data_IF_460092496062
#
_entry.id   IF_460092496062
#
_cell.length_a   1.000
_cell.length_b   1.000
_cell.length_c   1.000
_cell.angle_alpha   90.00
_cell.angle_beta   90.00
_cell.angle_gamma   90.00
#
_symmetry.space_group_name_H-M   'P 1'
#
loop_
_entity.id
_entity.type
_entity.pdbx_description
1 polymer ?
#
# COMPACT_ATOMS: atom_id res chain seq x y z
N UNK A 1 43.31 7.83 -28.45
CA UNK A 1 43.23 6.67 -27.99
C UNK A 1 42.98 5.51 -29.27
N UNK A 2 43.85 4.73 -29.56
CA UNK A 2 43.92 3.61 -30.62
C UNK A 2 42.84 3.12 -31.18
N UNK A 3 41.84 2.96 -31.52
CA UNK A 3 40.76 2.39 -32.21
C UNK A 3 41.37 0.35 -32.43
N UNK A 4 42.06 0.30 -33.05
CA UNK A 4 42.94 -0.98 -33.12
C UNK A 4 42.84 -1.79 -31.86
N UNK A 5 43.98 -0.66 -30.90
CA UNK A 5 44.21 -1.32 -29.48
C UNK A 5 42.39 -1.59 -28.81
N UNK A 6 41.49 -0.57 -29.07
CA UNK A 6 40.05 -0.83 -27.95
C UNK A 6 39.19 -2.02 -28.79
N UNK A 7 39.64 -2.08 -30.38
CA UNK A 7 38.80 -3.35 -30.41
C UNK A 7 39.39 -4.50 -29.83
N UNK A 8 40.90 -5.00 -30.32
CA UNK A 8 41.30 -6.02 -29.75
C UNK A 8 41.16 -6.07 -27.53
N UNK A 9 40.82 -5.28 -27.15
CA UNK A 9 41.19 -5.56 -25.89
C UNK A 9 39.46 -6.09 -25.37
N UNK A 10 38.49 -5.56 -26.47
CA UNK A 10 37.05 -6.06 -26.39
C UNK A 10 37.17 -7.49 -27.16
N UNK A 11 37.86 -7.49 -27.92
CA UNK A 11 37.86 -9.00 -28.33
C UNK A 11 38.50 -10.24 -27.42
N UNK A 12 39.28 -9.63 -26.55
CA UNK A 12 40.12 -10.80 -25.84
C UNK A 12 39.52 -10.50 -24.23
N UNK A 13 38.33 -9.43 -24.39
CA UNK A 13 37.88 -9.40 -23.13
C UNK A 13 36.45 -10.90 -22.53
N UNK A 14 36.43 -11.34 -21.42
CA UNK A 14 35.85 -12.07 -20.89
C UNK A 14 34.66 -11.78 -20.78
N UNK A 15 33.24 -12.85 -21.14
CA UNK A 15 31.84 -12.32 -21.14
C UNK A 15 31.62 -11.08 -19.79
N UNK A 16 31.86 -11.62 -18.72
CA UNK A 16 32.18 -11.44 -17.24
C UNK A 16 32.14 -10.08 -17.65
N UNK A 17 33.87 -9.48 -18.09
CA UNK A 17 33.84 -8.31 -17.91
C UNK A 17 33.71 -7.41 -19.25
N UNK A 18 33.05 -8.13 -20.02
CA UNK A 18 32.05 -6.89 -21.32
C UNK A 18 31.18 -6.89 -20.46
N UNK A 19 30.35 -7.80 -19.35
CA UNK A 19 28.93 -7.62 -18.81
C UNK A 19 29.19 -6.30 -17.55
N UNK A 20 29.95 -6.44 -16.90
CA UNK A 20 30.63 -6.02 -16.00
C UNK A 20 30.87 -4.20 -16.86
N UNK A 21 31.19 -4.13 -17.62
CA UNK A 21 31.71 -3.10 -18.63
C UNK A 21 30.26 -2.53 -19.10
N UNK A 22 29.51 -3.07 -19.59
CA UNK A 22 28.26 -2.50 -19.98
C UNK A 22 27.07 -2.27 -19.00
N UNK A 23 27.16 -2.82 -17.76
CA UNK A 23 26.54 -2.12 -16.41
C UNK A 23 27.25 -1.35 -16.14
N UNK A 24 28.25 -0.61 -15.94
CA UNK A 24 29.27 0.34 -15.77
C UNK A 24 29.05 1.85 -17.16
N UNK A 25 28.69 1.13 -18.08
CA UNK A 25 28.08 2.34 -19.06
C UNK A 25 27.20 2.61 -18.71
N UNK A 26 25.84 1.52 -18.59
CA UNK A 26 24.05 2.12 -18.37
C UNK A 26 24.22 2.82 -17.11
N UNK A 27 25.00 2.45 -16.18
CA UNK A 27 25.05 3.52 -14.47
C UNK A 27 25.64 4.69 -14.81
N UNK A 28 26.16 4.95 -16.06
CA UNK A 28 27.23 6.04 -15.73
C UNK A 28 25.64 7.04 -17.20
N UNK A 29 24.99 6.09 -18.04
CA UNK A 29 24.07 6.79 -18.82
C UNK A 29 23.40 6.99 -18.24
N UNK A 30 22.87 6.69 -16.95
CA UNK A 30 21.82 6.56 -16.46
C UNK A 30 21.83 7.88 -15.50
N UNK A 31 22.98 8.43 -14.61
CA UNK A 31 23.55 9.42 -14.27
C UNK A 31 23.70 10.42 -15.05
N UNK A 32 23.98 10.56 -16.46
CA UNK A 32 24.24 11.76 -16.82
C UNK A 32 22.76 12.19 -17.49
N UNK A 33 21.75 11.12 -17.29
CA UNK A 33 20.59 11.44 -18.11
C UNK A 33 19.96 12.29 -17.33
N UNK A 34 20.20 11.79 -16.18
CA UNK A 34 19.61 12.74 -14.69
C UNK A 34 20.15 13.46 -14.15
N UNK A 35 21.07 13.90 -14.28
CA UNK A 35 21.86 15.26 -14.60
C UNK A 35 21.64 15.95 -16.25
N UNK A 36 21.21 15.68 -16.88
CA UNK A 36 20.96 16.91 -17.86
C UNK A 36 19.03 17.19 -17.38
N UNK A 37 18.15 16.17 -16.83
CA UNK A 37 17.18 16.30 -16.65
C UNK A 37 17.19 17.36 -15.90
N UNK A 38 18.03 17.30 -14.53
CA UNK A 38 17.73 18.60 -13.59
C UNK A 38 18.32 19.75 -14.21
N UNK A 39 19.21 19.90 -15.19
CA UNK A 39 19.58 20.98 -15.69
C UNK A 39 18.82 21.48 -16.44
N UNK A 40 17.87 20.98 -17.50
CA UNK A 40 16.52 21.28 -18.32
C UNK A 40 15.47 21.60 -17.60
N UNK A 41 15.05 21.60 -15.66
CA UNK A 41 14.72 21.90 -15.31
C UNK A 41 15.38 23.19 -14.18
N UNK A 42 16.05 23.22 -13.98
CA UNK A 42 17.03 24.38 -13.37
C UNK A 42 16.51 25.72 -14.24
N UNK A 43 16.92 25.48 -15.48
CA UNK A 43 17.28 26.75 -16.39
C UNK A 43 15.78 27.84 -16.49
N UNK A 44 15.24 28.40 -15.83
CA UNK A 44 14.50 29.76 -15.95
C UNK A 44 15.13 30.61 -14.51
N UNK A 45 15.26 31.75 -15.18
CA UNK A 45 16.04 32.61 -14.50
C UNK A 45 14.70 33.45 -14.20
N UNK A 46 14.08 34.06 -12.80
CA UNK A 46 12.95 34.90 -12.67
C UNK A 46 13.84 35.86 -12.29
N UNK A 47 14.24 37.06 -12.58
CA UNK A 47 14.57 38.35 -12.02
C UNK A 47 13.51 38.75 -11.66
N UNK A 48 13.74 39.27 -10.23
CA UNK A 48 12.65 40.11 -9.17
C UNK A 48 13.80 41.28 -9.16
N UNK A 49 13.69 42.31 -9.44
CA UNK A 49 13.44 43.77 -9.31
C UNK A 49 12.45 44.63 -9.02
N UNK A 50 11.53 45.06 -7.72
CA UNK A 50 10.49 45.67 -7.44
C UNK A 50 10.86 47.42 -7.50
N UNK A 51 10.38 48.21 -7.56
CA UNK A 51 10.07 49.69 -7.05
C UNK A 51 9.11 50.39 -8.41
N UNK A 52 7.98 50.61 -7.76
CA UNK A 52 6.90 51.68 -7.86
C UNK A 52 6.13 52.00 -9.29
N UNK A 53 5.03 53.14 -9.18
CA UNK A 53 4.35 53.28 -10.91
C UNK A 53 4.10 54.64 -10.50
N UNK A 54 3.03 54.79 -11.26
CA UNK A 54 1.86 54.80 -12.40
C UNK A 54 1.58 55.60 -13.50
N UNK A 55 0.73 56.13 -14.14
CA UNK A 55 -0.44 55.45 -14.99
C UNK A 55 -0.63 55.38 -15.92
N UNK A 56 -1.72 54.86 -16.77
CA UNK A 56 -2.44 54.90 -17.13
C UNK A 56 -3.29 53.98 -18.36
N UNK A 57 -4.91 54.04 -18.34
CA UNK A 57 -5.80 53.75 -19.30
C UNK A 57 -5.56 52.64 -20.08
N UNK A 58 -7.52 51.88 -19.92
CA UNK A 58 -7.96 51.62 -20.31
C UNK A 58 -8.65 49.31 -20.95
N UNK A 59 -9.53 49.52 -20.12
CA UNK A 59 -10.47 48.54 -20.95
C UNK A 59 -10.19 46.92 -20.87
N UNK A 60 -11.43 46.31 -20.00
CA UNK A 60 -12.31 44.79 -20.54
C UNK A 60 -12.02 43.68 -20.23
N UNK A 61 -12.95 43.33 -18.97
CA UNK A 61 -13.01 41.83 -19.12
C UNK A 61 -13.04 41.06 -18.22
N UNK A 62 -13.63 40.67 -16.76
CA UNK A 62 -13.36 40.12 -15.94
C UNK A 62 -14.65 39.20 -16.45
N UNK A 63 -14.90 38.00 -15.47
CA UNK A 63 -14.78 36.97 -14.26
C UNK A 63 -14.27 35.73 -14.78
N UNK A 64 -13.87 34.78 -13.74
CA UNK A 64 -14.07 34.80 -12.29
C UNK A 64 -13.07 33.34 -11.67
N UNK A 65 -12.47 34.24 -10.58
CA UNK A 65 -11.18 33.36 -9.64
C UNK A 65 -12.06 32.23 -8.81
N UNK A 66 -11.33 31.04 -8.91
CA UNK A 66 -10.94 29.95 -7.77
C UNK A 66 -10.85 30.72 -6.69
N UNK A 67 -11.28 29.97 -5.44
CA UNK A 67 -10.54 30.76 -3.88
C UNK A 67 -10.48 29.32 -3.20
N UNK A 68 -9.07 29.32 -3.14
CA UNK A 68 -8.68 28.82 -1.66
C UNK A 68 -8.92 29.63 -0.57
N UNK A 69 -9.03 29.67 0.89
CA UNK A 69 -8.52 30.11 1.90
C UNK A 69 -8.65 29.07 2.96
N UNK A 70 -6.92 29.48 3.35
CA UNK A 70 -6.81 28.65 4.55
C UNK A 70 -6.54 29.18 6.07
N UNK A 71 -6.93 28.37 6.48
CA UNK A 71 -6.54 28.09 8.14
C UNK A 71 -7.11 29.93 8.81
N UNK A 72 -7.96 29.71 9.95
CA UNK A 72 -7.20 30.00 11.45
C UNK A 72 -7.47 29.69 12.92
N UNK A 73 -6.92 29.90 14.01
CA UNK A 73 -6.67 29.06 14.80
C UNK A 73 -7.33 29.85 16.08
N UNK A 74 -7.27 29.49 17.86
CA UNK A 74 -7.40 29.47 18.80
C UNK A 74 -8.83 29.82 19.60
N UNK A 75 -9.29 29.73 20.74
CA UNK A 75 -9.83 29.78 21.48
C UNK A 75 -11.44 30.70 21.61
N UNK A 76 -12.27 30.72 22.66
CA UNK A 76 -11.97 30.49 23.91
C UNK A 76 -13.54 30.08 24.95
N UNK A 77 -13.29 29.40 26.16
CA UNK A 77 -13.69 29.28 27.31
C UNK A 77 -15.23 29.35 27.43
N UNK A 78 -16.22 28.24 28.74
CA UNK A 78 -16.74 28.17 29.18
C UNK A 78 -18.45 28.73 29.15
N UNK A 79 -19.07 28.15 29.46
CA UNK A 79 -20.34 27.73 30.96
C UNK A 79 -20.97 27.05 30.73
N UNK A 80 -21.23 26.39 31.95
CA UNK A 80 -22.42 25.74 32.79
C UNK A 80 -23.92 25.48 32.84
N UNK A 81 -24.12 24.62 32.54
CA UNK A 81 -26.31 24.82 32.74
C UNK A 81 -26.77 23.74 32.69
N UNK A 82 -27.05 22.97 33.54
CA UNK A 82 -28.01 21.65 33.88
C UNK A 82 -29.20 22.17 34.01
N UNK A 83 -29.99 21.14 33.45
CA UNK A 83 -31.58 20.94 34.30
C UNK A 83 -32.43 20.05 33.18
N UNK A 84 -32.80 19.20 33.03
CA UNK A 84 -33.75 18.19 32.90
C UNK A 84 -35.00 18.63 34.21
N UNK A 85 -36.49 18.06 33.83
CA UNK A 85 -37.09 16.87 33.23
C UNK A 85 -38.27 17.62 32.68
N UNK A 86 -39.35 15.76 32.25
CA UNK A 86 -40.07 15.65 32.52
C UNK A 86 -41.61 15.68 31.97
N UNK A 87 -42.44 14.59 31.40
CA UNK A 87 -43.67 14.43 31.99
C UNK A 87 -44.58 14.80 30.46
N UNK A 88 -45.90 13.51 30.09
CA UNK A 88 -45.70 12.35 30.16
C UNK A 88 -47.42 12.51 29.37
N UNK A 89 -47.83 11.33 28.93
CA UNK A 89 -49.24 10.83 28.64
C UNK A 89 -49.85 11.57 27.29
N UNK A 90 -51.02 11.07 26.53
CA UNK A 90 -51.51 9.40 26.62
C UNK A 90 -52.56 9.69 25.19
N UNK A 91 -52.85 8.63 24.49
CA UNK A 91 -54.24 8.34 23.87
C UNK A 91 -54.77 9.36 22.86
N UNK A 92 -55.53 8.58 21.86
CA UNK A 92 -55.82 7.53 21.39
C UNK A 92 -56.37 7.68 20.17
N UNK A 93 -56.86 6.57 19.27
CA UNK A 93 -57.83 6.53 18.34
C UNK A 93 -57.58 6.18 17.15
N UNK A 94 -57.79 4.85 16.61
CA UNK A 94 -57.96 4.54 15.36
C UNK A 94 -59.25 4.01 14.91
N UNK A 95 -59.88 4.58 13.55
CA UNK A 95 -60.70 3.62 12.82
C UNK A 95 -60.44 2.82 11.82
N UNK A 96 -59.53 2.11 10.77
CA UNK A 96 -59.86 1.08 9.99
C UNK A 96 -61.28 1.33 8.92
N UNK A 97 -60.14 0.92 7.24
CA UNK A 97 -60.68 0.33 6.09
C UNK A 97 -61.57 1.59 5.63
N UNK A 98 -61.41 1.48 3.92
CA UNK A 98 -61.11 -0.07 3.21
C UNK A 98 -61.30 0.92 1.71
N UNK A 99 -60.25 0.58 0.65
CA UNK A 99 -60.53 0.46 -0.91
C UNK A 99 -60.43 1.82 -2.05
N UNK A 100 -59.20 1.95 -2.64
CA UNK A 100 -59.25 2.10 -3.83
C UNK A 100 -57.95 2.55 -4.75
N UNK A 101 -57.41 1.67 -5.51
CA UNK A 101 -56.33 1.68 -6.51
C UNK A 101 -56.45 2.68 -7.34
N UNK A 102 -55.72 3.37 -8.50
CA UNK A 102 -54.81 2.70 -9.13
C UNK A 102 -53.45 3.96 -8.96
N UNK A 103 -52.06 3.25 -9.63
CA UNK A 103 -51.50 3.77 -11.17
C UNK A 103 -50.16 3.09 -10.70
N UNK A 104 -49.34 2.91 -11.72
CA UNK A 104 -47.91 1.84 -11.53
C UNK A 104 -46.57 3.35 -11.37
N UNK A 105 -46.12 2.49 -10.52
CA UNK A 105 -44.65 3.08 -10.70
C UNK A 105 -43.78 1.91 -10.49
N UNK A 106 -43.14 2.65 -11.88
CA UNK A 106 -41.93 2.33 -12.24
C UNK A 106 -41.05 1.47 -11.32
N UNK A 107 -40.33 0.55 -12.30
CA UNK A 107 -39.87 -1.27 -12.06
C UNK A 107 -38.22 -0.15 -11.49
N UNK A 108 -38.14 -0.55 -9.95
CA UNK A 108 -37.07 0.01 -9.54
C UNK A 108 -35.94 -0.90 -10.34
N UNK A 109 -35.32 -0.55 -11.31
CA UNK A 109 -33.85 -1.17 -11.74
C UNK A 109 -33.06 -1.65 -10.29
N UNK A 110 -32.64 -2.88 -10.38
CA UNK A 110 -32.24 -3.81 -9.44
C UNK A 110 -30.42 -2.83 -8.86
N UNK A 111 -30.37 -2.36 -8.02
CA UNK A 111 -29.11 -1.45 -7.47
C UNK A 111 -27.75 -2.19 -7.64
N UNK A 112 -27.18 -1.52 -8.38
CA UNK A 112 -25.65 -2.23 -8.86
C UNK A 112 -24.74 -2.29 -7.00
N UNK A 113 -24.82 -3.50 -6.33
CA UNK A 113 -24.86 -3.88 -5.32
C UNK A 113 -23.41 -3.72 -5.21
N UNK A 114 -22.98 -2.78 -4.24
CA UNK A 114 -21.46 -2.52 -4.26
C UNK A 114 -20.73 -3.60 -3.71
N UNK A 115 -20.26 -4.50 -3.93
CA UNK A 115 -19.10 -5.46 -3.74
C UNK A 115 -18.57 -5.13 -2.28
N UNK A 116 -18.83 -6.22 -1.42
CA UNK A 116 -18.01 -5.58 -0.21
C UNK A 116 -16.24 -5.47 -0.59
N UNK A 117 -15.36 -5.17 0.48
CA UNK A 117 -14.11 -4.38 -0.11
C UNK A 117 -13.43 -5.58 0.08
N UNK A 118 -14.02 -6.77 1.12
CA UNK A 118 -13.13 -7.71 0.99
C UNK A 118 -13.09 -8.49 -0.69
N UNK A 119 -14.59 -8.57 -1.09
CA UNK A 119 -14.44 -9.06 -2.45
C UNK A 119 -13.81 -8.53 -3.47
N UNK A 120 -13.85 -7.62 -3.87
CA UNK A 120 -12.74 -6.47 -4.75
C UNK A 120 -11.50 -6.69 -4.14
N UNK A 121 -11.12 -6.98 -3.01
CA UNK A 121 -9.61 -7.68 -2.75
C UNK A 121 -9.20 -8.43 -3.38
N UNK A 122 -10.16 -9.49 -3.32
CA UNK A 122 -10.05 -11.39 -3.59
C UNK A 122 -10.01 -10.94 -4.96
N UNK A 123 -10.85 -10.14 -5.65
CA UNK A 123 -11.16 -10.07 -7.32
C UNK A 123 -9.43 -9.66 -7.83
N UNK A 124 -8.78 -8.79 -6.87
CA UNK A 124 -7.48 -7.79 -7.50
C UNK A 124 -6.37 -9.13 -7.14
N UNK A 125 -6.94 -10.15 -6.38
CA UNK A 125 -5.68 -10.68 -5.92
C UNK A 125 -5.48 -11.57 -7.02
N UNK A 126 -6.68 -11.96 -7.85
CA UNK A 126 -6.74 -13.13 -9.15
C UNK A 126 -6.01 -12.71 -10.33
N UNK A 127 -6.34 -11.35 -10.53
CA UNK A 127 -5.79 -10.47 -11.99
C UNK A 127 -4.45 -10.55 -11.63
N UNK A 128 -3.52 -10.86 -10.20
CA UNK A 128 -1.80 -10.43 -9.93
C UNK A 128 -1.45 -12.03 -10.17
N UNK A 129 -2.40 -13.24 -9.78
CA UNK A 129 -1.39 -14.61 -9.86
C UNK A 129 -0.65 -14.74 -10.84
N UNK A 130 -1.17 -14.37 -12.05
CA UNK A 130 -0.43 -14.68 -13.54
C UNK A 130 1.10 -13.93 -13.55
N UNK A 131 0.76 -12.40 -13.60
CA UNK A 131 1.75 -11.64 -13.23
C UNK A 131 3.35 -12.39 -12.73
N UNK A 132 2.41 -12.74 -11.51
CA UNK A 132 3.52 -13.63 -10.43
C UNK A 132 4.41 -14.84 -10.64
N UNK A 133 3.32 -15.70 -11.13
CA UNK A 133 3.66 -16.40 -12.12
C UNK A 133 5.04 -16.86 -13.24
N UNK A 134 4.38 -16.11 -13.87
CA UNK A 134 4.99 -15.61 -15.09
C UNK A 134 6.89 -15.15 -14.36
N UNK A 135 6.44 -14.57 -14.12
CA UNK A 135 8.30 -13.64 -13.27
C UNK A 135 8.70 -14.57 -12.32
N UNK A 136 8.63 -15.82 -11.83
CA UNK A 136 8.39 -16.61 -10.61
C UNK A 136 9.32 -17.28 -11.65
N UNK A 137 9.14 -17.23 -13.17
CA UNK A 137 9.50 -18.56 -14.11
C UNK A 137 10.66 -17.66 -14.74
N UNK A 138 10.74 -16.10 -14.94
CA UNK A 138 12.03 -15.71 -15.73
C UNK A 138 13.42 -15.60 -14.74
N UNK A 139 13.07 -15.38 -13.15
CA UNK A 139 14.13 -15.03 -12.53
C UNK A 139 14.73 -13.76 -12.83
N UNK A 140 13.58 -12.96 -13.13
CA UNK A 140 14.03 -11.34 -13.17
C UNK A 140 14.68 -10.79 -12.27
N UNK A 141 15.09 -9.56 -12.98
CA UNK A 141 15.74 -8.29 -12.42
C UNK A 141 15.29 -7.73 -10.98
N UNK A 142 14.12 -8.28 -10.56
CA UNK A 142 13.98 -7.61 -9.18
C UNK A 142 14.64 -8.26 -8.16
N UNK A 143 15.14 -9.62 -8.23
CA UNK A 143 16.51 -10.51 -7.66
C UNK A 143 17.77 -9.67 -7.37
N UNK A 144 18.10 -8.82 -8.96
CA UNK A 144 19.11 -8.07 -8.79
C UNK A 144 19.17 -6.61 -7.88
N UNK A 145 17.89 -6.83 -8.12
CA UNK A 145 17.80 -5.11 -6.59
C UNK A 145 18.15 -5.50 -5.25
N UNK A 146 19.57 -4.92 -4.88
CA UNK A 146 20.41 -5.18 -3.54
C UNK A 146 19.91 -3.75 -2.95
N UNK A 147 19.71 -4.07 -2.00
CA UNK A 147 20.12 -2.87 -1.12
C UNK A 147 21.43 -2.62 -0.98
N UNK A 148 21.48 -1.48 -0.99
CA UNK A 148 22.51 -0.67 -0.71
C UNK A 148 22.86 -0.76 0.79
N UNK A 149 24.01 -1.00 1.84
CA UNK A 149 24.05 -0.38 3.53
C UNK A 149 24.53 0.76 3.65
N UNK A 150 24.77 1.61 2.71
CA UNK A 150 25.11 2.91 3.10
C UNK A 150 23.83 3.48 2.18
N UNK A 151 23.06 3.52 1.22
CA UNK A 151 21.95 4.52 0.75
C UNK A 151 21.00 3.36 0.92
N UNK A 152 19.64 3.68 1.88
CA UNK A 152 18.83 3.05 1.92
C UNK A 152 17.53 3.94 0.90
N UNK A 153 17.53 3.07 0.08
CA UNK A 153 16.62 2.82 -0.93
C UNK A 153 14.89 2.59 -0.73
N UNK A 154 15.01 2.44 1.08
CA UNK A 154 13.66 1.70 0.79
C UNK A 154 12.63 2.50 0.63
N UNK A 155 13.17 3.84 0.96
CA UNK A 155 11.92 5.04 0.82
C UNK A 155 11.91 5.58 -0.50
N UNK A 156 12.96 5.13 -1.39
CA UNK A 156 12.54 5.42 -3.06
C UNK A 156 11.79 4.69 -3.16
N UNK A 157 12.06 3.12 -3.55
CA UNK A 157 11.06 2.22 -3.36
C UNK A 157 9.53 2.43 -3.36
N UNK A 158 9.20 2.92 -1.78
CA UNK A 158 7.77 3.36 -1.55
C UNK A 158 7.91 4.10 -2.03
N UNK A 159 8.33 5.61 -2.39
CA UNK A 159 7.40 6.25 -3.39
C UNK A 159 7.23 6.17 -4.91
N UNK A 160 8.11 5.39 -5.48
CA UNK A 160 7.73 5.05 -6.94
C UNK A 160 6.50 4.52 -7.31
N UNK A 161 5.93 4.49 -5.94
CA UNK A 161 4.73 3.86 -6.41
C UNK A 161 3.13 5.22 -5.74
N UNK A 162 3.97 5.69 -4.46
CA UNK A 162 2.76 6.49 -4.06
C UNK A 162 3.00 7.93 -4.81
N UNK A 163 1.20 8.25 -5.10
CA UNK A 163 1.43 9.26 -5.73
C UNK A 163 1.27 8.59 -7.05
N UNK A 164 1.89 7.75 -8.01
CA UNK A 164 1.89 7.31 -9.45
C UNK A 164 0.55 6.75 -9.37
N UNK A 165 -0.29 7.06 -10.72
CA UNK A 165 -1.55 7.10 -10.59
C UNK A 165 -1.65 5.17 -11.40
N UNK A 166 -0.57 4.91 -12.13
CA UNK A 166 0.05 3.74 -12.92
C UNK A 166 0.94 3.31 -12.89
N UNK A 167 1.82 2.47 -11.60
CA UNK A 167 2.58 2.02 -10.98
C UNK A 167 2.63 0.72 -11.58
N UNK A 168 3.74 0.32 -12.07
CA UNK A 168 4.24 -1.07 -12.79
C UNK A 168 4.42 -2.11 -11.50
N UNK A 169 4.13 -3.31 -12.03
CA UNK A 169 3.91 -4.39 -10.64
C UNK A 169 4.89 -4.81 -10.72
N UNK A 170 6.44 -4.37 -10.69
CA UNK A 170 7.10 -3.90 -10.12
C UNK A 170 7.91 -4.01 -9.20
N UNK A 171 7.19 -2.13 -9.37
CA UNK A 171 7.14 -1.23 -8.55
C UNK A 171 6.53 -1.38 -7.26
N UNK A 172 5.23 -2.14 -7.82
CA UNK A 172 4.35 -2.20 -6.55
C UNK A 172 5.19 -3.24 -5.27
N UNK A 173 5.84 -4.32 -6.17
CA UNK A 173 6.45 -5.44 -5.30
C UNK A 173 7.41 -4.94 -4.46
N UNK A 174 8.34 -3.90 -5.02
CA UNK A 174 9.48 -3.05 -4.19
C UNK A 174 9.08 -2.21 -3.40
N UNK A 175 7.70 -1.59 -3.66
CA UNK A 175 7.54 -0.96 -2.20
C UNK A 175 6.52 -2.18 -1.24
N UNK A 176 6.05 -3.39 -1.52
CA UNK A 176 5.69 -4.39 -0.66
C UNK A 176 7.43 -4.36 -0.15
N UNK A 177 7.97 -5.37 -0.48
CA UNK A 177 9.59 -5.60 0.23
C UNK A 177 9.97 -4.25 1.01
N UNK A 178 10.04 -2.64 0.74
CA UNK A 178 10.11 -1.70 1.35
C UNK A 178 9.70 -1.92 2.52
N UNK A 179 8.29 -1.84 2.54
CA UNK A 179 7.39 -1.39 3.54
C UNK A 179 7.37 -2.87 4.57
N UNK A 180 7.92 -4.09 4.26
CA UNK A 180 8.08 -5.44 5.11
C UNK A 180 9.28 -5.21 5.59
N UNK A 181 10.38 -4.90 5.23
CA UNK A 181 11.59 -3.86 5.43
C UNK A 181 11.79 -3.75 6.82
N UNK A 182 11.18 -2.16 6.15
CA UNK A 182 10.93 -0.93 7.27
C UNK A 182 10.50 -1.43 8.49
N UNK A 183 9.31 -2.56 8.54
CA UNK A 183 8.39 -2.82 9.75
C UNK A 183 9.12 -3.96 10.40
N UNK A 184 10.03 -4.99 9.44
CA UNK A 184 11.04 -5.93 10.25
C UNK A 184 11.97 -4.88 11.33
N UNK A 185 12.51 -4.21 10.70
CA UNK A 185 13.47 -3.31 11.60
C UNK A 185 13.04 -2.71 12.80
N UNK A 186 11.54 -1.93 12.64
CA UNK A 186 11.03 -1.59 13.59
C UNK A 186 10.55 -2.59 14.79
N UNK A 187 10.14 -3.99 14.04
CA UNK A 187 9.72 -5.30 14.88
C UNK A 187 11.16 -5.70 15.74
N UNK A 188 11.79 -5.39 15.11
CA UNK A 188 13.27 -6.22 16.26
C UNK A 188 13.40 -5.13 17.30
N UNK A 189 12.88 -4.43 17.38
CA UNK A 189 13.21 -3.43 18.86
C UNK A 189 11.89 -3.80 19.82
N UNK A 190 12.32 -4.17 21.23
CA UNK A 190 11.30 -4.35 21.79
C UNK A 190 9.74 -3.20 21.48
N UNK A 191 9.59 -2.38 21.65
CA UNK A 191 8.30 -1.64 21.76
C UNK A 191 7.42 -1.86 19.92
N UNK A 192 8.37 -2.27 18.96
CA UNK A 192 7.96 -2.44 17.64
C UNK A 192 7.39 -4.64 17.51
N UNK A 193 8.06 -5.47 18.40
CA UNK A 193 7.69 -5.88 18.85
C UNK A 193 6.08 -6.22 19.53
N UNK A 194 6.30 -5.67 20.78
CA UNK A 194 4.85 -5.49 21.24
C UNK A 194 4.01 -5.25 20.52
N UNK A 195 4.38 -4.17 19.54
CA UNK A 195 3.18 -3.42 18.77
C UNK A 195 2.63 -4.51 17.61
N UNK A 196 3.57 -4.44 17.06
CA UNK A 196 2.97 -6.07 16.30
C UNK A 196 1.90 -7.47 16.71
N UNK A 197 2.67 -7.78 18.28
CA UNK A 197 1.86 -8.72 18.86
C UNK A 197 0.42 -8.31 19.13
N UNK A 198 0.70 -6.87 19.53
CA UNK A 198 -0.78 -6.63 20.17
C UNK A 198 -2.21 -6.58 18.91
N UNK A 199 -1.63 -5.96 17.84
CA UNK A 199 -1.98 -6.17 16.64
C UNK A 199 -2.54 -7.69 15.69
N UNK A 200 -1.66 -8.68 16.15
CA UNK A 200 -2.10 -9.75 15.96
C UNK A 200 -3.13 -10.06 16.99
N UNK A 201 -2.81 -10.33 17.87
CA UNK A 201 -3.98 -10.60 19.08
C UNK A 201 -5.32 -10.08 19.14
N UNK A 202 -5.13 -8.71 18.82
CA UNK A 202 -6.78 -8.03 18.28
C UNK A 202 -7.55 -8.68 16.83
N UNK A 203 -6.73 -8.91 15.94
CA UNK A 203 -7.10 -9.53 15.11
C UNK A 203 -7.54 -11.31 15.41
N UNK A 204 -6.79 -11.73 15.45
CA UNK A 204 -7.29 -13.38 16.77
C UNK A 204 -8.38 -13.22 17.24
N UNK A 205 -8.40 -11.81 18.07
CA UNK A 205 -9.56 -12.21 19.07
C UNK A 205 -10.69 -11.49 18.23
N UNK A 206 -10.97 -10.97 17.38
CA UNK A 206 -11.85 -10.73 16.21
C UNK A 206 -12.62 -11.84 15.59
N UNK A 207 -11.79 -12.94 15.24
CA UNK A 207 -11.89 -13.98 14.35
C UNK A 207 -12.66 -14.66 15.75
N UNK A 208 -12.36 -15.10 16.52
CA UNK A 208 -12.88 -15.96 17.69
C UNK A 208 -14.39 -15.58 18.29
N UNK A 209 -14.10 -14.33 17.96
CA UNK A 209 -16.05 -13.89 18.39
C UNK A 209 -15.89 -13.49 20.29
N UNK A 210 -14.31 -13.17 20.49
CA UNK A 210 -14.28 -12.62 21.70
C UNK A 210 -14.45 -11.00 21.76
N UNK A 211 -14.22 -10.26 20.39
CA UNK A 211 -14.04 -8.80 20.83
C UNK A 211 -15.09 -8.73 19.76
N UNK A 212 -15.99 -7.76 19.68
CA UNK A 212 -17.10 -6.82 18.96
C UNK A 212 -16.52 -5.99 18.21
N UNK A 213 -15.90 -6.11 16.82
CA UNK A 213 -15.77 -4.85 16.49
C UNK A 213 -15.88 -3.46 16.24
N UNK A 214 -17.51 -3.55 16.40
CA UNK A 214 -17.92 -2.20 16.45
C UNK A 214 -18.04 -1.94 18.20
N UNK A 215 -17.83 -2.42 18.98
CA UNK A 215 -17.57 -1.78 20.03
C UNK A 215 -16.26 -1.70 20.50
N UNK A 216 -15.54 -2.20 19.73
CA UNK A 216 -13.77 -2.04 20.10
C UNK A 216 -13.21 -0.97 19.49
N UNK A 217 -13.44 -0.14 20.48
CA UNK A 217 -12.51 1.39 20.16
C UNK A 217 -11.63 1.16 19.59
N UNK A 218 -10.93 1.55 18.40
CA UNK A 218 -9.78 1.62 17.81
C UNK A 218 -8.53 2.77 18.64
N UNK A 219 -9.23 2.78 19.53
CA UNK A 219 -8.51 4.14 20.46
C UNK A 219 -6.88 3.29 20.98
N UNK A 220 -7.31 1.81 21.30
CA UNK A 220 -6.26 0.88 21.70
C UNK A 220 -5.30 0.95 20.78
N UNK A 221 -5.45 0.62 19.52
CA UNK A 221 -4.19 0.76 19.02
C UNK A 221 -3.56 2.37 18.55
N UNK A 222 -4.70 3.37 18.41
CA UNK A 222 -4.21 4.48 18.06
C UNK A 222 -3.18 5.56 19.55
N UNK A 223 -3.37 4.61 20.24
CA UNK A 223 -2.07 5.03 21.71
C UNK A 223 -1.10 4.79 21.39
N UNK A 224 -0.33 3.95 20.30
CA UNK A 224 0.31 3.17 19.99
C UNK A 224 1.04 3.49 18.78
N UNK A 225 0.22 4.40 17.97
CA UNK A 225 0.75 5.15 16.73
C UNK A 225 2.08 6.06 17.23
N UNK A 226 2.75 6.44 18.11
CA UNK A 226 3.45 7.12 19.31
C UNK A 226 4.58 6.76 18.94
N UNK A 227 4.77 5.07 19.04
CA UNK A 227 6.08 4.35 18.89
C UNK A 227 6.59 4.12 17.35
N UNK A 228 6.08 4.10 16.49
CA UNK A 228 6.49 4.21 15.01
C UNK A 228 6.96 5.20 14.62
N UNK A 229 6.59 7.16 15.46
CA UNK A 229 6.62 8.15 15.65
C UNK A 229 8.06 8.37 16.15
N UNK A 230 8.11 7.61 17.35
CA UNK A 230 9.52 7.64 17.96
C UNK A 230 10.17 6.64 17.06
N UNK A 231 10.06 5.58 16.91
CA UNK A 231 11.68 4.99 16.06
C UNK A 231 11.87 6.03 14.81
N UNK A 232 10.93 6.55 14.04
CA UNK A 232 11.33 7.07 12.67
C UNK A 232 12.30 8.26 13.16
N UNK A 233 11.89 8.79 14.27
CA UNK A 233 12.49 10.91 14.72
C UNK A 233 13.69 10.16 15.07
N UNK A 234 13.99 8.79 16.10
CA UNK A 234 15.24 8.25 15.95
C UNK A 234 16.44 7.88 15.20
N UNK A 235 15.71 7.06 14.25
CA UNK A 235 16.58 6.55 13.12
C UNK A 235 17.37 7.57 12.13
N UNK A 236 18.74 7.41 12.16
CA UNK A 236 19.01 8.25 10.78
C UNK A 236 18.64 8.74 9.91
N UNK A 237 18.58 7.37 9.38
CA UNK A 237 18.24 7.85 7.61
C UNK A 237 16.47 8.02 7.28
N UNK A 238 15.84 7.81 8.45
CA UNK A 238 14.50 7.60 8.47
C UNK A 238 13.98 9.62 9.32
N UNK A 239 14.63 10.05 9.64
CA UNK A 239 14.26 11.38 10.54
C UNK A 239 13.28 12.24 9.66
N UNK A 240 14.24 12.31 8.52
CA UNK A 240 14.02 13.34 7.61
C UNK A 240 12.64 12.70 6.79
N UNK A 241 12.53 11.82 6.83
CA UNK A 241 10.88 11.48 5.82
C UNK A 241 10.04 11.11 6.38
N UNK A 242 8.89 12.15 5.73
CA UNK A 242 7.55 12.56 6.35
C UNK A 242 6.49 10.86 5.66
N UNK A 243 6.94 10.30 5.07
CA UNK A 243 6.36 8.98 4.36
C UNK A 243 7.01 7.72 5.56
N UNK A 244 7.93 7.54 6.03
CA UNK A 244 8.21 6.71 6.61
C UNK A 244 7.15 5.87 7.72
N UNK A 245 6.57 6.95 8.64
CA UNK A 245 5.65 6.72 9.43
C UNK A 245 4.19 6.16 8.71
N UNK A 246 3.95 6.39 7.67
CA UNK A 246 3.42 5.65 6.66
C UNK A 246 3.86 3.91 6.00
N UNK A 247 5.03 4.04 5.64
CA UNK A 247 5.39 2.82 5.12
C UNK A 247 5.30 1.88 6.66
N UNK A 248 5.98 2.11 7.55
CA UNK A 248 5.98 1.28 8.58
C UNK A 248 4.40 0.78 8.87
N UNK A 249 3.51 1.58 9.33
CA UNK A 249 2.44 1.44 9.51
C UNK A 249 1.41 0.20 8.19
N UNK A 250 1.77 0.56 7.23
CA UNK A 250 1.79 -0.68 6.37
C UNK A 250 1.83 -1.62 6.00
N UNK A 251 3.51 -1.57 6.06
CA UNK A 251 4.42 -2.42 6.60
C UNK A 251 3.99 -3.59 8.08
N UNK A 252 3.77 -3.13 9.05
CA UNK A 252 3.09 -3.74 10.58
C UNK A 252 1.56 -4.43 10.12
N UNK A 253 0.81 -3.86 9.18
CA UNK A 253 -0.36 -4.25 8.87
C UNK A 253 -0.68 -5.51 7.72
N UNK A 254 0.79 -5.76 7.14
CA UNK A 254 1.00 -6.43 6.01
C UNK A 254 1.49 -7.72 6.67
N UNK A 255 2.55 -7.84 7.81
CA UNK A 255 3.23 -8.70 8.37
C UNK A 255 2.02 -9.25 9.66
N UNK A 256 1.09 -8.18 10.30
CA UNK A 256 0.14 -9.03 11.14
C UNK A 256 -1.01 -9.77 10.48
N UNK A 257 -1.18 -9.44 9.25
CA UNK A 257 -1.98 -10.20 8.04
C UNK A 257 -1.16 -11.32 7.77
N UNK A 258 -0.14 -11.57 7.42
CA UNK A 258 0.57 -12.67 7.00
C UNK A 258 0.61 -14.00 8.33
N UNK A 259 1.22 -13.36 9.71
CA UNK A 259 1.42 -14.08 10.79
C UNK A 259 0.29 -15.02 11.38
N UNK A 260 -1.28 -14.12 10.83
CA UNK A 260 -2.69 -14.19 11.46
C UNK A 260 -2.87 -15.46 10.65
N UNK A 261 -2.79 -15.24 8.69
CA UNK A 261 -2.88 -15.61 8.04
C UNK A 261 -1.96 -17.31 7.85
N UNK A 262 -1.14 -17.57 8.25
CA UNK A 262 0.01 -18.47 8.20
C UNK A 262 -0.54 -19.18 9.56
N UNK A 263 -0.61 -18.73 10.82
CA UNK A 263 -1.32 -19.09 11.69
C UNK A 263 -2.26 -20.02 11.73
N UNK A 264 -3.36 -19.79 11.06
CA UNK A 264 -4.86 -19.98 10.40
C UNK A 264 -4.50 -21.37 9.74
N UNK A 265 -3.24 -21.42 8.56
CA UNK A 265 -3.09 -22.63 7.90
C UNK A 265 -2.48 -23.85 8.88
N UNK A 266 -1.60 -23.35 9.67
CA UNK A 266 -0.98 -24.33 10.56
C UNK A 266 -2.40 -25.36 11.61
N UNK A 267 -3.68 -24.51 11.90
CA UNK A 267 -4.03 -24.37 12.71
C UNK A 267 -5.26 -25.58 12.35
N UNK A 268 -5.50 -25.13 10.69
CA UNK A 268 -6.40 -25.96 9.24
C UNK A 268 -5.17 -27.02 8.66
N UNK A 269 -4.56 -27.50 9.53
CA UNK A 269 -3.61 -28.27 8.92
C UNK A 269 -3.06 -27.96 7.24
N UNK A 270 -3.02 -27.29 6.62
CA UNK A 270 -3.17 -26.53 5.12
C UNK A 270 -2.10 -26.14 4.81
N UNK A 271 -1.07 -26.77 3.49
CA UNK A 271 0.24 -26.37 2.79
C UNK A 271 0.78 -24.68 3.52
N UNK A 272 1.40 -24.13 3.46
CA UNK A 272 2.14 -23.18 3.70
C UNK A 272 1.82 -22.06 2.38
N UNK A 273 1.40 -21.44 2.60
CA UNK A 273 1.49 -20.56 1.33
C UNK A 273 1.43 -18.48 1.64
N UNK A 274 1.94 -18.53 2.71
CA UNK A 274 1.82 -17.60 3.23
C UNK A 274 3.26 -16.35 2.20
N UNK A 275 4.06 -16.88 1.88
CA UNK A 275 4.81 -15.69 1.33
C UNK A 275 4.08 -15.63 -0.49
N UNK A 276 3.49 -16.33 -0.48
CA UNK A 276 2.21 -16.25 -1.68
C UNK A 276 1.52 -15.32 -1.73
N UNK A 277 0.56 -15.39 -0.65
CA UNK A 277 -0.35 -14.90 -0.45
C UNK A 277 0.15 -13.11 -0.29
N UNK A 278 1.28 -12.83 0.81
CA UNK A 278 1.88 -11.92 0.47
C UNK A 278 2.65 -11.21 -0.28
N UNK A 279 2.79 -11.93 -1.74
CA UNK A 279 3.56 -11.10 -2.58
C UNK A 279 2.02 -10.82 -3.70
N UNK A 280 0.69 -11.48 -3.87
CA UNK A 280 -0.10 -11.24 -4.60
C UNK A 280 -0.48 -9.90 -3.74
N UNK A 281 -0.84 -10.11 -2.50
CA UNK A 281 -1.75 -8.69 -1.66
C UNK A 281 -0.54 -7.65 -1.75
N UNK A 282 1.21 -7.77 -1.99
CA UNK A 282 1.75 -6.92 -2.51
C UNK A 282 1.12 -5.61 -3.59
N UNK A 283 0.98 -6.35 -4.52
CA UNK A 283 0.65 -6.06 -5.54
C UNK A 283 -1.00 -5.39 -5.77
N UNK A 284 -1.94 -5.88 -4.87
CA UNK A 284 -3.04 -5.23 -4.11
C UNK A 284 -3.16 -4.47 -3.15
N UNK A 285 -2.03 -3.95 -3.18
CA UNK A 285 -1.80 -2.38 -2.02
C UNK A 285 -2.90 -1.48 -1.72
N UNK A 286 -3.23 -1.48 -2.74
CA UNK A 286 -4.16 -0.01 -2.97
C UNK A 286 -5.38 -0.51 -2.94
N UNK A 287 -5.82 -1.22 -2.63
CA UNK A 287 -6.82 -2.33 -1.61
C UNK A 287 -7.06 -2.61 -0.66
N UNK A 288 -5.76 -3.44 -0.22
CA UNK A 288 -5.74 -3.77 0.79
C UNK A 288 -5.28 -2.74 1.86
N UNK A 289 -5.14 -1.23 1.80
CA UNK A 289 -4.66 -0.66 2.61
C UNK A 289 -6.09 0.40 2.78
N UNK A 290 -7.31 -0.30 2.41
CA UNK A 290 -8.38 0.23 2.62
C UNK A 290 -9.02 -0.67 3.93
N UNK A 291 -8.60 -2.01 3.97
CA UNK A 291 -9.11 -2.99 4.72
C UNK A 291 -8.99 -2.46 6.03
N UNK A 292 -9.64 -2.86 7.32
CA UNK A 292 -9.97 -2.57 8.35
C UNK A 292 -9.08 -3.69 9.35
N UNK A 293 -8.24 -3.70 10.41
CA UNK A 293 -7.65 -5.24 10.96
C UNK A 293 -8.99 -5.53 11.48
N UNK A 294 -10.12 -5.27 11.74
CA UNK A 294 -11.20 -6.06 11.74
C UNK A 294 -11.75 -6.49 11.07
N UNK A 295 -11.61 -6.40 9.23
CA UNK A 295 -11.43 -6.97 8.58
C UNK A 295 -11.14 -7.90 8.03
N UNK A 296 -9.75 -8.16 8.51
CA UNK A 296 -8.57 -9.31 7.93
C UNK A 296 -9.26 -10.41 8.28
N UNK A 297 -9.77 -10.62 9.53
CA UNK A 297 -10.30 -12.54 9.58
C UNK A 297 -11.14 -12.69 8.21
N UNK A 298 -12.14 -11.93 8.04
CA UNK A 298 -12.87 -12.10 6.70
C UNK A 298 -12.33 -12.65 5.89
N UNK A 299 -11.07 -11.61 5.31
CA UNK A 299 -9.56 -11.74 4.22
C UNK A 299 -9.09 -13.18 4.65
N UNK A 300 -9.00 -13.20 5.57
CA UNK A 300 -8.26 -15.10 5.72
C UNK A 300 -9.21 -15.91 5.46
N UNK A 301 -10.58 -15.70 5.78
CA UNK A 301 -11.46 -16.98 5.82
C UNK A 301 -11.76 -16.88 4.32
N UNK A 302 -11.87 -15.98 3.40
CA UNK A 302 -12.51 -15.82 2.03
C UNK A 302 -11.20 -16.23 1.57
N UNK A 303 -9.88 -16.08 1.37
CA UNK A 303 -8.55 -16.51 0.90
C UNK A 303 -8.83 -18.24 1.10
N UNK A 304 -8.80 -18.65 2.59
CA UNK A 304 -8.58 -20.05 2.96
C UNK A 304 -9.81 -20.77 2.18
N UNK A 305 -11.08 -20.67 2.23
CA UNK A 305 -12.14 -21.55 1.59
C UNK A 305 -12.57 -21.17 0.07
N UNK A 306 -11.47 -20.37 -0.17
CA UNK A 306 -10.99 -20.39 -1.63
C UNK A 306 -10.01 -21.22 -2.51
N UNK A 307 -9.31 -21.39 -1.64
CA UNK A 307 -7.93 -22.41 -1.94
C UNK A 307 -8.07 -23.75 -2.57
N UNK A 308 -9.42 -24.47 -1.76
CA UNK A 308 -9.75 -26.03 -2.08
C UNK A 308 -9.94 -26.46 -3.46
N UNK A 309 -10.30 -25.22 -4.68
CA UNK A 309 -11.29 -26.16 -5.69
C UNK A 309 -11.30 -25.47 -7.02
N UNK A 310 -9.71 -24.78 -7.26
CA UNK A 310 -9.76 -24.62 -9.02
C UNK A 310 -8.83 -25.05 -9.58
N UNK A 311 -8.85 -25.57 -10.66
CA UNK A 311 -8.11 -25.57 -12.02
C UNK A 311 -7.78 -24.36 -12.52
N UNK A 312 -6.51 -23.82 -12.22
CA UNK A 312 -6.30 -22.74 -12.43
C UNK A 312 -5.84 -22.74 -13.95
N UNK A 313 -6.54 -21.74 -15.10
CA UNK A 313 -6.45 -21.83 -16.65
C UNK A 313 -5.71 -21.06 -16.62
N UNK A 314 -4.16 -20.84 -17.21
CA UNK A 314 -3.52 -20.06 -17.50
C UNK A 314 -3.27 -19.98 -19.17
N UNK A 315 -3.01 -19.03 -19.50
CA UNK A 315 -2.64 -18.92 -20.98
C UNK A 315 -3.52 -19.54 -22.29
N UNK A 316 -4.79 -20.27 -21.28
CA UNK A 316 -5.32 -21.77 -22.04
C UNK A 316 -4.43 -23.37 -21.49
N UNK A 317 -3.76 -22.89 -21.01
CA UNK A 317 -3.55 -24.25 -19.96
C UNK A 317 -3.60 -24.33 -18.42
N UNK A 318 -4.53 -25.55 -18.46
CA UNK A 318 -4.67 -25.86 -16.93
C UNK A 318 -3.06 -26.11 -15.93
N UNK A 319 -3.23 -25.47 -15.27
CA UNK A 319 -2.37 -25.54 -13.71
C UNK A 319 -2.73 -25.81 -12.66
N UNK A 320 -1.94 -26.59 -12.11
CA UNK A 320 -2.23 -27.29 -10.92
C UNK A 320 -1.97 -26.27 -9.64
N UNK A 321 -2.53 -25.64 -8.83
CA UNK A 321 -2.69 -24.36 -8.20
C UNK A 321 -1.71 -24.78 -6.89
N UNK A 322 -1.85 -25.78 -6.18
CA UNK A 322 -0.57 -26.34 -5.54
C UNK A 322 0.78 -25.66 -5.61
N UNK A 323 0.90 -26.08 -6.99
CA UNK A 323 2.60 -26.36 -7.91
C UNK A 323 2.63 -24.56 -8.09
N UNK A 324 1.88 -24.10 -8.15
CA UNK A 324 1.54 -22.33 -8.63
C UNK A 324 2.00 -21.66 -7.30
N UNK A 325 1.40 -22.06 -6.05
CA UNK A 325 1.57 -21.82 -4.94
C UNK A 325 3.16 -21.90 -4.27
N UNK A 326 3.43 -23.00 -4.47
CA UNK A 326 4.40 -23.55 -4.19
C UNK A 326 6.14 -22.93 -4.86
N UNK A 327 5.97 -22.74 -6.26
CA UNK A 327 6.68 -21.89 -6.82
C UNK A 327 7.05 -20.19 -6.68
N UNK A 328 5.97 -19.87 -6.52
CA UNK A 328 5.34 -18.27 -6.06
C UNK A 328 6.32 -18.09 -4.63
N UNK A 329 5.41 -19.16 -3.97
CA UNK A 329 6.32 -19.16 -2.47
C UNK A 329 7.95 -19.10 -2.32
N UNK A 330 7.97 -20.00 -2.89
CA UNK A 330 9.78 -20.18 -3.00
C UNK A 330 10.14 -19.17 -2.89
N UNK A 331 10.04 -18.99 -4.52
CA UNK A 331 10.72 -17.53 -5.55
C UNK A 331 10.78 -16.14 -4.71
N UNK A 332 9.62 -15.68 -3.63
CA UNK A 332 9.12 -14.27 -3.13
C UNK A 332 10.11 -14.40 -1.75
N UNK A 333 10.01 -15.54 -0.86
CA UNK A 333 11.18 -15.78 0.05
C UNK A 333 12.37 -15.25 -0.40
N UNK A 334 13.22 -16.15 -1.63
CA UNK A 334 14.05 -15.55 -1.63
C UNK A 334 14.47 -13.79 -2.02
N UNK A 335 13.46 -13.42 -3.15
CA UNK A 335 13.16 -12.20 -3.25
C UNK A 335 13.36 -11.19 -2.05
N UNK A 336 12.88 -11.84 -1.15
CA UNK A 336 12.54 -11.27 0.27
C UNK A 336 14.31 -11.01 1.07
N UNK A 337 14.84 -12.17 1.34
CA UNK A 337 16.26 -12.36 1.52
C UNK A 337 17.18 -11.49 1.05
N UNK A 338 16.95 -11.70 -0.46
CA UNK A 338 18.32 -10.74 -1.12
C UNK A 338 17.56 -9.18 -1.24
N UNK A 339 16.61 -8.69 -0.68
CA UNK A 339 15.97 -7.81 -0.78
C UNK A 339 16.57 -6.78 0.50
N UNK A 340 16.53 -7.43 1.41
CA UNK A 340 17.29 -7.59 3.14
C UNK A 340 18.73 -7.23 3.08
N UNK A 341 19.18 -8.48 1.95
CA UNK A 341 20.99 -8.54 2.77
C UNK A 341 21.36 -7.39 1.81
#
# INVERSE_FOLDING_TARGET
>A
MDISLALDTLRTATDEALQSRYSEINLTLSIISQRLQVRFLASTPATVDTSTPPPSDSEKDSPSSIAESTVDRLNTENTVGSLSPSNTSELAIIPVQTTANPAPKKGSQPGKNKKSTVEKLVCSMQDHIHWLWDTAHTDNEIISHKRDPTVDIRMEDYRRVEGNQRPSNQDKLLRLLSMRSLAEDFVQETDGKARLQSVIAYVLSVRSGDLDPEKSNSSQLKGRCRQVSDFVKLHPLLSSCHDANRAINKGIKHLAFETVFKKTLEDLKLPNMSETVSAILGLSMDDFKSLTYAQMPQLVDAIVDGVPRTEYELHGQKFDLPNVIKRIDSWFARVQTRYNS
#
